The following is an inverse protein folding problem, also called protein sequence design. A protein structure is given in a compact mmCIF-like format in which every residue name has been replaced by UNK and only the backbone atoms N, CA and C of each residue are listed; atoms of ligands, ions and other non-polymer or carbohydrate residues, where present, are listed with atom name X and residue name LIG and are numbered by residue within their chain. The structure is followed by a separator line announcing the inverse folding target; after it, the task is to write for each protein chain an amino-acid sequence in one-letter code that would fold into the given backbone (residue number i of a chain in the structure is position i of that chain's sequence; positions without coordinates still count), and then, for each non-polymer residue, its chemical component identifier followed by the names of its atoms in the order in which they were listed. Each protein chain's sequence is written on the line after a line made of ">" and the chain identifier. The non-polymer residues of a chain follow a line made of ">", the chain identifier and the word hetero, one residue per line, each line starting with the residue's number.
data_IF_968851149055
#
_entry.id   IF_968851149055
#
_cell.length_a   1.000
_cell.length_b   1.000
_cell.length_c   1.000
_cell.angle_alpha   90.00
_cell.angle_beta   90.00
_cell.angle_gamma   90.00
#
_symmetry.space_group_name_H-M   'P 1'
#
loop_
_entity.id
_entity.type
_entity.pdbx_description
1 polymer ?
#
# COMPACT_ATOMS: atom_id res chain seq x y z
N UNK A 1 13.27 7.90 -6.68
CA UNK A 1 13.12 6.60 -8.26
C UNK A 1 14.23 6.22 -7.58
N UNK A 2 14.38 5.26 -6.57
CA UNK A 2 15.69 4.57 -5.92
C UNK A 2 15.43 3.10 -6.47
N UNK A 3 13.83 2.78 -6.47
CA UNK A 3 14.26 1.04 -6.41
C UNK A 3 13.83 0.63 -7.94
N UNK A 4 13.30 1.49 -8.93
CA UNK A 4 13.04 1.21 -10.37
C UNK A 4 14.68 0.61 -10.66
N UNK A 5 15.36 1.16 -10.47
CA UNK A 5 17.23 0.89 -10.92
C UNK A 5 17.62 0.09 -10.07
N UNK A 6 16.97 -0.49 -8.99
CA UNK A 6 16.94 -1.64 -7.87
C UNK A 6 16.65 -2.89 -8.89
N UNK A 7 18.25 -2.91 -9.77
CA UNK A 7 17.90 -4.80 -10.05
C UNK A 7 19.57 -5.21 -9.51
N UNK A 8 19.53 -5.18 -8.19
CA UNK A 8 20.49 -6.10 -7.96
C UNK A 8 19.92 -7.22 -6.54
N UNK A 9 19.89 -8.64 -7.13
CA UNK A 9 19.73 -9.42 -6.09
C UNK A 9 20.86 -9.68 -5.05
N UNK A 10 20.78 -8.58 -4.10
CA UNK A 10 22.03 -8.99 -3.00
C UNK A 10 20.83 -9.68 -2.24
N UNK A 11 21.21 -10.47 -1.34
CA UNK A 11 20.31 -10.60 -0.30
C UNK A 11 20.56 -10.47 1.23
N UNK A 12 20.12 -9.60 1.92
CA UNK A 12 20.58 -8.94 3.02
C UNK A 12 20.34 -10.07 4.12
N UNK A 13 19.29 -10.88 4.32
CA UNK A 13 19.34 -12.05 4.81
C UNK A 13 19.16 -13.04 4.41
N UNK A 14 18.95 -13.95 5.30
CA UNK A 14 18.28 -15.42 4.95
C UNK A 14 16.81 -15.50 4.70
N UNK A 15 16.20 -14.92 5.61
CA UNK A 15 14.84 -14.69 5.47
C UNK A 15 14.61 -13.61 4.81
N UNK A 16 15.32 -12.95 3.93
CA UNK A 16 14.65 -11.95 3.30
C UNK A 16 14.03 -12.61 2.40
N UNK A 17 13.02 -12.06 1.67
CA UNK A 17 12.28 -12.59 0.10
C UNK A 17 12.71 -11.32 -0.93
N UNK A 18 13.80 -11.05 -1.44
CA UNK A 18 14.01 -9.92 -2.23
C UNK A 18 12.86 -9.93 -3.60
N UNK A 19 12.53 -11.09 -3.62
CA UNK A 19 11.24 -11.24 -5.31
C UNK A 19 10.32 -10.05 -4.78
N UNK A 20 9.99 -10.41 -3.40
CA UNK A 20 8.26 -9.82 -2.78
C UNK A 20 8.57 -8.55 -2.40
N UNK A 21 10.06 -7.99 -1.89
CA UNK A 21 10.29 -6.85 -1.55
C UNK A 21 10.36 -5.45 -2.84
N UNK A 22 11.38 -6.15 -4.06
CA UNK A 22 11.29 -5.56 -5.07
C UNK A 22 10.28 -5.35 -5.59
N UNK A 23 9.07 -6.65 -5.49
CA UNK A 23 7.73 -6.36 -5.95
C UNK A 23 6.74 -5.27 -5.81
N UNK A 24 6.88 -4.82 -4.55
CA UNK A 24 6.07 -3.94 -3.66
C UNK A 24 6.92 -2.38 -3.90
N UNK A 25 7.96 -2.39 -3.65
CA UNK A 25 8.68 -1.26 -3.71
C UNK A 25 8.63 -0.31 -5.70
N UNK A 26 9.03 -1.33 -6.05
CA UNK A 26 8.60 -1.16 -8.15
C UNK A 26 7.05 -0.72 -8.36
N UNK A 27 5.77 -1.50 -7.41
CA UNK A 27 4.91 -0.53 -7.65
C UNK A 27 4.41 0.44 -7.29
N UNK A 28 4.83 0.60 -6.32
CA UNK A 28 4.11 1.60 -5.10
C UNK A 28 5.04 3.39 -5.68
N UNK A 29 6.25 2.76 -6.24
CA UNK A 29 7.01 4.18 -7.14
C UNK A 29 6.28 4.35 -8.08
N UNK A 30 5.76 3.08 -8.91
CA UNK A 30 4.75 3.38 -10.59
C UNK A 30 4.00 4.15 -10.03
N UNK A 31 3.29 3.73 -8.84
CA UNK A 31 2.08 4.51 -8.86
C UNK A 31 2.25 5.75 -8.30
N UNK A 32 2.97 6.05 -7.26
CA UNK A 32 3.40 7.65 -6.65
C UNK A 32 3.56 8.76 -7.99
N UNK A 33 4.76 7.92 -9.35
CA UNK A 33 4.96 8.82 -10.46
C UNK A 33 4.10 8.93 -11.54
N UNK A 34 2.74 8.01 -11.37
CA UNK A 34 1.87 8.25 -12.40
C UNK A 34 1.01 8.80 -11.96
N UNK A 35 0.44 8.63 -10.93
CA UNK A 35 -0.65 9.07 -10.07
C UNK A 35 -0.51 10.97 -10.67
N UNK A 36 0.42 11.75 -10.50
CA UNK A 36 0.36 13.04 -10.35
C UNK A 36 0.09 13.58 -11.69
N UNK A 37 0.49 12.48 -13.07
CA UNK A 37 0.26 12.83 -14.25
C UNK A 37 -1.41 12.41 -15.04
N UNK A 38 -2.04 12.23 -13.93
CA UNK A 38 -3.20 11.92 -14.29
C UNK A 38 -4.37 12.81 -13.62
N UNK A 39 -3.43 14.27 -13.17
CA UNK A 39 -4.58 14.90 -11.59
C UNK A 39 -4.68 14.09 -10.26
N UNK A 40 -4.01 13.00 -10.50
CA UNK A 40 -4.53 12.27 -8.60
C UNK A 40 -3.91 13.25 -8.10
N UNK A 41 -4.28 12.66 -6.34
CA UNK A 41 -3.11 12.29 -5.38
C UNK A 41 -2.70 10.98 -4.95
N UNK A 42 -1.73 10.48 -4.82
CA UNK A 42 -1.20 9.36 -3.94
C UNK A 42 -1.12 9.81 -2.57
N UNK A 43 -1.92 8.88 -1.76
CA UNK A 43 -1.66 9.30 -0.19
C UNK A 43 -0.97 7.87 0.33
N UNK A 44 0.01 7.46 0.98
CA UNK A 44 0.60 6.66 1.47
C UNK A 44 0.18 6.31 3.15
N UNK A 45 -0.44 4.59 3.16
CA UNK A 45 -1.04 4.01 4.21
C UNK A 45 -0.20 2.85 4.89
N UNK A 46 -0.33 2.77 6.27
CA UNK A 46 0.25 1.59 6.79
C UNK A 46 -0.98 0.33 6.55
N UNK A 47 -0.88 -0.88 6.05
CA UNK A 47 -1.19 -1.73 5.46
C UNK A 47 -1.48 -2.81 6.89
N UNK A 48 -1.06 -2.68 7.71
CA UNK A 48 -0.78 -3.38 9.08
C UNK A 48 -2.56 -3.58 9.40
N UNK A 49 -2.94 -4.78 9.68
CA UNK A 49 -3.94 -5.38 9.93
C UNK A 49 -4.89 -4.94 9.12
N UNK A 50 -5.05 -4.63 7.58
CA UNK A 50 -5.62 -4.89 6.77
C UNK A 50 -6.60 -6.33 6.24
N UNK A 51 -5.86 -7.32 6.55
CA UNK A 51 -6.38 -8.83 5.83
C UNK A 51 -6.53 -9.41 7.49
N UNK A 52 -6.02 -9.80 8.64
CA UNK A 52 -6.16 -10.04 9.58
C UNK A 52 -6.30 -9.57 11.21
N UNK A 53 -7.18 -8.71 11.30
CA UNK A 53 -7.99 -7.96 12.15
C UNK A 53 -9.38 -8.39 12.84
N UNK A 54 -9.70 -8.07 13.54
CA UNK A 54 -11.34 -8.04 13.77
C UNK A 54 -12.28 -7.51 12.83
N UNK A 55 -11.28 -5.78 12.81
CA UNK A 55 -12.29 -5.00 11.53
C UNK A 55 -12.72 -5.49 10.62
N UNK A 56 -11.47 -6.12 9.66
CA UNK A 56 -11.32 -6.58 8.52
C UNK A 56 -12.70 -7.70 8.24
N UNK A 57 -12.97 -8.54 9.26
CA UNK A 57 -13.44 -9.81 9.54
C UNK A 57 -15.43 -8.84 9.62
N UNK A 58 -15.45 -8.56 10.34
CA UNK A 58 -17.13 -7.71 10.53
C UNK A 58 -17.01 -6.62 9.21
N UNK A 59 -15.79 -5.81 8.78
CA UNK A 59 -16.27 -5.17 7.67
C UNK A 59 -16.50 -6.03 6.23
N UNK A 60 -16.28 -7.70 6.17
CA UNK A 60 -16.77 -8.85 5.15
C UNK A 60 -18.47 -9.00 5.73
N UNK A 61 -18.22 -9.31 6.66
CA UNK A 61 -19.75 -9.28 7.60
C UNK A 61 -20.61 -8.27 7.28
N UNK A 62 -20.65 -7.21 7.49
CA UNK A 62 -21.50 -6.31 7.51
C UNK A 62 -22.36 -5.62 6.14
N UNK A 63 -20.44 -5.54 5.38
CA UNK A 63 -20.66 -4.97 3.76
C UNK A 63 -20.99 -6.03 3.12
N UNK A 64 -21.39 -7.17 3.21
CA UNK A 64 -21.19 -8.88 2.10
C UNK A 64 -19.63 -8.28 1.10
N UNK A 65 -18.74 -7.68 1.49
CA UNK A 65 -17.29 -7.89 1.00
C UNK A 65 -16.58 -8.61 0.64
N UNK A 66 -16.07 -8.99 -0.37
CA UNK A 66 -14.65 -10.36 -0.66
C UNK A 66 -13.25 -9.65 0.38
N UNK A 67 -12.97 -10.60 0.35
CA UNK A 67 -11.23 -10.35 1.27
C UNK A 67 -10.62 -9.34 0.60
N UNK A 68 -10.25 -9.06 -0.40
CA UNK A 68 -9.98 -8.00 -1.57
C UNK A 68 -10.32 -7.07 -0.77
N UNK A 69 -11.50 -6.80 -1.25
CA UNK A 69 -12.19 -5.49 -1.12
C UNK A 69 -12.60 -4.66 0.01
N UNK A 70 -12.73 -5.88 1.15
CA UNK A 70 -12.45 -5.79 2.38
C UNK A 70 -11.50 -4.44 2.85
N UNK A 71 -10.37 -5.30 2.18
CA UNK A 71 -8.95 -4.88 2.84
C UNK A 71 -8.59 -3.45 2.24
N UNK A 72 -9.27 -3.19 1.03
CA UNK A 72 -9.16 -2.13 0.30
C UNK A 72 -9.94 -1.22 0.83
N UNK A 73 -10.93 -1.67 1.19
CA UNK A 73 -12.04 -0.16 2.04
C UNK A 73 -11.38 0.06 3.22
N UNK A 74 -10.63 -0.66 3.87
CA UNK A 74 -9.58 -0.60 5.56
C UNK A 74 -9.00 0.66 4.88
N UNK A 75 -8.15 0.47 3.95
CA UNK A 75 -6.90 1.57 3.59
C UNK A 75 -8.00 2.99 3.13
N UNK A 76 -8.77 2.53 2.41
CA UNK A 76 -9.38 3.78 2.13
C UNK A 76 -9.92 4.82 3.09
N UNK A 77 -11.07 3.99 4.18
CA UNK A 77 -10.97 4.32 5.37
C UNK A 77 -9.60 5.55 6.29
N UNK A 78 -8.95 4.79 6.39
CA UNK A 78 -7.78 4.84 7.23
C UNK A 78 -7.09 6.03 6.16
N UNK A 79 -7.34 6.66 4.67
CA UNK A 79 -6.66 7.71 4.20
C UNK A 79 -7.14 8.34 4.45
N UNK A 80 -8.77 8.56 4.87
CA UNK A 80 -9.94 9.56 4.73
C UNK A 80 -9.53 9.95 6.54
N UNK A 81 -9.39 8.80 7.27
CA UNK A 81 -9.16 9.63 8.80
C UNK A 81 -7.84 10.35 8.66
N UNK A 82 -6.88 9.45 7.84
CA UNK A 82 -5.51 10.62 8.17
C UNK A 82 -5.57 11.82 8.29
N UNK A 83 -5.15 12.84 9.34
CA UNK A 83 -5.08 14.38 8.50
C UNK A 83 -4.15 14.47 7.18
N UNK A 84 -4.30 14.94 6.64
CA UNK A 84 -3.33 15.64 5.23
C UNK A 84 -2.55 16.62 6.03
N UNK A 85 -1.21 15.50 5.61
CA UNK A 85 0.34 16.24 5.88
C UNK A 85 0.14 17.66 5.08
N UNK A 86 0.60 18.43 5.18
CA UNK A 86 0.93 20.00 4.67
C UNK A 86 1.79 19.24 3.47
N UNK A 87 1.36 19.49 1.90
CA UNK A 87 2.72 19.13 1.37
C UNK A 87 3.47 20.49 1.26
N UNK A 88 4.57 20.18 1.69
CA UNK A 88 5.91 20.93 1.57
C UNK A 88 5.93 21.51 -0.25
N UNK A 89 5.53 22.59 -0.29
CA UNK A 89 5.92 23.26 -1.86
C UNK A 89 7.07 23.71 -1.57
#
# INVERSE_FOLDING_TARGET
>A
MRYYWVRNGERGCRSYNYKVATFRSSIIERIAWKTPLYGLKAVYVDPRGTTSSREHAETMKKLRLDKHTASAYLIASRALSTPKKPTKT
#
